data_IF_646063255028
#
_entry.id   IF_646063255028
#
_cell.length_a   1.000
_cell.length_b   1.000
_cell.length_c   1.000
_cell.angle_alpha   90.00
_cell.angle_beta   90.00
_cell.angle_gamma   90.00
#
_symmetry.space_group_name_H-M   'P 1'
#
loop_
_entity.id
_entity.type
_entity.pdbx_description
1 polymer ?
#
# COMPACT_ATOMS: atom_id res chain seq x y z
N UNK A 1 1.24 24.05 0.58
CA UNK A 1 -0.18 24.97 0.61
C UNK A 1 -0.31 24.75 2.53
N UNK A 2 0.19 25.97 3.31
CA UNK A 2 -0.64 25.69 4.65
C UNK A 2 -2.06 25.63 5.07
N UNK A 3 -2.70 24.56 5.43
CA UNK A 3 -3.80 24.81 5.99
C UNK A 3 -3.67 24.51 7.80
N UNK A 4 -4.61 25.11 8.92
CA UNK A 4 -4.45 25.29 9.63
C UNK A 4 -4.81 24.08 10.68
N UNK A 5 -4.34 23.37 11.16
CA UNK A 5 -4.92 22.15 11.99
C UNK A 5 -6.45 22.12 11.99
N UNK A 6 -7.18 23.06 12.71
CA UNK A 6 -8.60 22.64 12.62
C UNK A 6 -8.92 23.09 12.11
N UNK A 7 -8.72 23.70 10.57
CA UNK A 7 -10.00 23.61 10.27
C UNK A 7 -9.62 22.65 8.77
N UNK A 8 -8.46 22.04 8.96
CA UNK A 8 -8.36 20.55 7.79
C UNK A 8 -8.92 19.65 9.28
N UNK A 9 -9.01 19.50 10.07
CA UNK A 9 -9.34 18.28 10.74
C UNK A 9 -11.23 18.30 10.92
N UNK A 10 -11.62 19.79 10.76
CA UNK A 10 -12.67 20.14 11.04
C UNK A 10 -13.35 19.54 9.69
N UNK A 11 -12.98 20.09 8.15
CA UNK A 11 -13.48 20.01 6.78
C UNK A 11 -12.99 18.40 6.45
N UNK A 12 -12.42 17.65 6.83
CA UNK A 12 -11.89 16.37 6.97
C UNK A 12 -13.28 15.40 7.03
N UNK A 13 -13.49 14.62 6.33
CA UNK A 13 -14.12 13.09 6.74
C UNK A 13 -13.53 12.26 6.30
N UNK A 14 -12.50 11.94 5.62
CA UNK A 14 -11.97 11.19 4.73
C UNK A 14 -10.58 11.39 4.86
N UNK A 15 -9.87 10.55 4.60
CA UNK A 15 -8.59 10.53 4.22
C UNK A 15 -8.19 9.61 2.59
N UNK A 16 -7.90 9.81 1.93
CA UNK A 16 -7.86 9.11 1.17
C UNK A 16 -6.12 9.09 0.11
N UNK A 17 -4.96 7.96 0.81
CA UNK A 17 -3.81 7.94 0.37
C UNK A 17 -3.96 6.88 -0.78
N UNK A 18 -3.03 7.62 -1.78
CA UNK A 18 -2.51 6.43 -3.04
C UNK A 18 -1.59 6.26 -3.24
N UNK A 19 -1.42 4.80 -4.43
CA UNK A 19 0.35 4.61 -4.46
C UNK A 19 -0.12 3.61 -5.90
N UNK A 20 0.41 4.04 -7.46
CA UNK A 20 0.37 3.51 -8.22
C UNK A 20 1.40 2.77 -8.69
N UNK A 21 0.67 1.15 -8.71
CA UNK A 21 1.75 0.22 -8.68
C UNK A 21 1.67 -0.12 -9.96
N UNK A 22 2.52 -1.02 -10.94
CA UNK A 22 2.32 -2.02 -12.05
C UNK A 22 1.79 -3.26 -11.68
N UNK A 23 1.08 -4.03 -12.00
CA UNK A 23 0.14 -4.85 -11.78
C UNK A 23 0.83 -6.34 -12.89
N UNK A 24 1.03 -7.23 -11.87
CA UNK A 24 1.92 -8.32 -12.58
C UNK A 24 1.15 -9.12 -14.24
N UNK A 25 1.82 -9.21 -14.62
CA UNK A 25 1.40 -9.71 -16.16
C UNK A 25 0.60 -11.43 -16.01
N UNK A 26 -0.79 -11.59 -16.47
CA UNK A 26 -1.49 -12.15 -15.98
C UNK A 26 -1.28 -13.43 -16.41
N UNK A 27 0.02 -13.34 -18.06
CA UNK A 27 0.25 -14.45 -18.51
C UNK A 27 1.51 -15.21 -18.43
N UNK A 28 2.40 -14.74 -17.52
CA UNK A 28 3.47 -15.25 -16.94
C UNK A 28 3.12 -15.04 -15.57
N UNK A 29 2.71 -14.82 -15.22
CA UNK A 29 2.65 -14.65 -13.12
C UNK A 29 2.66 -16.34 -12.78
N UNK A 30 3.42 -16.23 -11.96
CA UNK A 30 4.08 -17.17 -11.11
C UNK A 30 3.66 -17.38 -9.69
N UNK A 31 3.28 -18.30 -8.60
CA UNK A 31 3.34 -18.00 -7.47
C UNK A 31 5.05 -18.16 -6.53
N UNK A 32 5.30 -17.90 -5.62
CA UNK A 32 6.49 -18.37 -5.35
C UNK A 32 6.65 -18.32 -3.56
N UNK A 33 7.61 -19.49 -2.87
CA UNK A 33 7.72 -19.38 -1.53
C UNK A 33 8.49 -18.28 -1.29
N UNK A 34 7.56 -17.44 0.00
CA UNK A 34 8.37 -15.67 -0.03
C UNK A 34 9.85 -16.03 0.70
N UNK A 35 10.55 -15.03 0.69
CA UNK A 35 12.52 -15.14 1.15
C UNK A 35 11.91 -14.87 2.77
N UNK A 36 12.83 -15.19 4.01
CA UNK A 36 13.04 -14.90 5.20
C UNK A 36 12.16 -12.93 5.49
N UNK A 37 12.96 -12.11 4.40
CA UNK A 37 12.73 -10.38 4.65
C UNK A 37 11.38 -10.76 4.01
N UNK A 38 11.11 -11.31 3.27
CA UNK A 38 9.52 -10.69 2.37
C UNK A 38 8.40 -11.19 3.59
N UNK A 39 8.68 -12.66 4.40
CA UNK A 39 7.96 -12.65 5.29
C UNK A 39 7.67 -11.87 6.38
N UNK A 40 8.75 -11.65 6.54
CA UNK A 40 9.09 -10.33 7.83
C UNK A 40 8.08 -8.82 7.86
N UNK A 41 8.57 -8.73 6.09
CA UNK A 41 7.36 -7.89 5.51
C UNK A 41 6.24 -7.35 5.72
N UNK A 42 5.70 -8.66 5.10
CA UNK A 42 4.47 -9.37 5.35
C UNK A 42 3.57 -9.42 6.52
N UNK A 43 4.48 -10.25 7.51
CA UNK A 43 4.04 -10.63 8.97
C UNK A 43 2.41 -11.14 9.15
N UNK A 44 2.57 -12.29 8.18
CA UNK A 44 1.50 -12.91 8.90
C UNK A 44 1.90 -14.33 9.43
N UNK A 45 0.92 -14.73 10.30
CA UNK A 45 1.24 -15.71 11.04
C UNK A 45 0.82 -17.06 10.27
N UNK A 46 0.35 -17.10 9.18
CA UNK A 46 -0.35 -18.21 8.31
C UNK A 46 0.70 -18.44 7.25
N UNK A 47 0.55 -19.50 6.27
CA UNK A 47 1.81 -19.82 5.39
C UNK A 47 1.15 -18.92 4.30
N UNK A 48 1.44 -18.25 3.26
CA UNK A 48 1.00 -17.44 2.27
C UNK A 48 2.20 -17.66 1.37
N UNK A 49 1.79 -17.35 -0.09
CA UNK A 49 2.65 -17.40 -1.16
C UNK A 49 3.38 -15.83 -1.75
N UNK A 50 3.53 -15.34 -2.93
CA UNK A 50 4.14 -14.47 -3.16
C UNK A 50 3.87 -14.40 -4.27
N UNK A 51 3.60 -13.46 -5.47
CA UNK A 51 4.12 -13.43 -6.87
C UNK A 51 4.90 -12.87 -7.76
N UNK A 52 5.40 -13.20 -9.01
CA UNK A 52 6.01 -12.42 -9.58
C UNK A 52 5.76 -12.77 -11.03
N UNK A 53 5.87 -12.05 -12.05
CA UNK A 53 6.32 -11.98 -13.33
C UNK A 53 7.12 -12.31 -13.52
N UNK A 54 7.55 -13.76 -14.11
CA UNK A 54 8.61 -14.49 -14.80
C UNK A 54 9.11 -13.52 -15.89
N UNK A 55 8.34 -13.38 -16.93
CA UNK A 55 8.69 -12.38 -18.48
C UNK A 55 8.04 -13.54 -19.47
N UNK A 56 7.64 -12.51 -20.55
CA UNK A 56 6.97 -13.22 -21.61
C UNK A 56 6.87 -12.28 -22.81
N UNK A 57 6.83 -12.42 -23.54
CA UNK A 57 6.49 -11.67 -25.00
C UNK A 57 5.78 -11.00 -25.46
N UNK A 58 4.28 -11.35 -24.07
CA UNK A 58 3.13 -10.16 -24.01
C UNK A 58 3.88 -9.10 -23.12
N UNK A 59 4.10 -8.84 -22.26
CA UNK A 59 4.29 -7.86 -21.20
C UNK A 59 5.85 -7.52 -21.75
N UNK A 60 6.49 -7.88 -23.04
CA UNK A 60 7.86 -7.32 -23.16
C UNK A 60 8.94 -7.96 -22.09
N UNK A 61 9.09 -8.98 -21.76
CA UNK A 61 9.76 -9.45 -20.75
C UNK A 61 9.86 -8.74 -19.38
N UNK A 62 8.96 -7.52 -19.52
CA UNK A 62 9.10 -6.92 -17.71
C UNK A 62 8.30 -7.29 -17.00
N UNK A 63 7.47 -8.84 -16.93
CA UNK A 63 6.86 -9.37 -15.84
C UNK A 63 5.53 -8.69 -15.94
N UNK A 64 4.86 -7.02 -16.07
CA UNK A 64 4.41 -6.39 -15.63
C UNK A 64 3.44 -6.12 -16.79
N UNK A 65 2.11 -5.69 -16.51
CA UNK A 65 0.99 -5.26 -17.44
C UNK A 65 -0.25 -4.36 -16.71
N UNK A 66 -0.32 -3.49 -17.04
CA UNK A 66 -1.43 -2.58 -16.33
C UNK A 66 -0.70 -1.67 -15.41
N UNK A 67 -1.49 -1.03 -14.94
CA UNK A 67 -1.50 -0.23 -13.36
C UNK A 67 -2.54 -0.63 -12.56
N UNK A 68 -2.40 -0.58 -11.31
CA UNK A 68 -3.34 -0.42 -10.15
C UNK A 68 -3.39 0.60 -8.96
N UNK A 69 -3.98 0.98 -8.06
CA UNK A 69 -3.64 2.12 -7.10
C UNK A 69 -4.08 1.15 -5.85
N UNK A 70 -3.18 1.35 -4.93
CA UNK A 70 -3.36 0.46 -3.72
C UNK A 70 -3.62 2.55 -2.70
N UNK A 71 -4.64 1.88 -2.39
CA UNK A 71 -4.88 3.49 -1.43
C UNK A 71 -5.39 2.94 -0.18
N UNK A 72 -5.53 3.81 0.53
CA UNK A 72 -6.39 3.93 2.14
C UNK A 72 -7.09 4.86 2.39
N UNK A 73 -8.63 4.25 2.68
CA UNK A 73 -9.53 5.32 3.11
C UNK A 73 -9.37 5.19 4.87
N UNK A 74 -9.76 6.24 5.55
CA UNK A 74 -9.65 6.57 6.59
C UNK A 74 -10.72 7.42 6.70
N UNK A 75 -12.02 6.77 7.70
CA UNK A 75 -13.21 7.72 7.78
C UNK A 75 -12.74 8.36 9.55
N UNK A 76 -13.03 9.96 8.85
CA UNK A 76 -12.70 10.96 10.23
C UNK A 76 -14.00 11.26 11.13
N UNK A 77 -13.66 10.56 12.47
CA UNK A 77 -14.34 10.50 13.39
C UNK A 77 -13.86 11.42 14.31
N UNK A 78 -14.47 12.28 15.44
CA UNK A 78 -14.13 13.20 16.26
C UNK A 78 -12.86 13.23 16.76
N UNK A 79 -12.60 11.52 17.16
CA UNK A 79 -11.27 10.77 18.10
C UNK A 79 -9.95 11.11 16.89
N UNK A 80 -10.63 10.75 15.71
CA UNK A 80 -9.88 10.89 14.32
C UNK A 80 -9.20 12.18 13.87
N UNK A 81 -10.58 13.18 13.92
CA UNK A 81 -9.93 14.54 13.74
C UNK A 81 -8.94 15.15 14.75
N UNK A 82 -8.99 15.00 16.23
CA UNK A 82 -8.29 15.56 17.15
C UNK A 82 -6.57 14.82 16.92
N UNK A 83 -6.65 13.08 16.26
CA UNK A 83 -5.26 12.35 16.41
C UNK A 83 -4.65 13.58 14.99
N UNK A 84 -5.78 13.92 14.38
CA UNK A 84 -4.82 14.39 13.38
C UNK A 84 -4.24 16.07 13.39
N UNK A 85 -4.78 16.90 14.54
CA UNK A 85 -4.51 18.31 14.76
C UNK A 85 -3.18 17.93 15.21
N UNK A 86 -3.01 16.93 16.54
CA UNK A 86 -1.55 16.32 17.14
C UNK A 86 -1.01 16.06 15.89
N UNK A 87 -0.89 15.28 15.27
CA UNK A 87 -0.27 14.73 14.05
C UNK A 87 0.38 15.63 13.08
N UNK A 88 -0.41 16.61 12.84
CA UNK A 88 0.12 18.24 12.14
C UNK A 88 0.43 18.95 12.88
N UNK A 89 0.35 19.05 14.13
CA UNK A 89 1.34 20.22 15.00
C UNK A 89 2.30 19.79 14.97
N UNK A 90 2.74 18.28 15.38
CA UNK A 90 4.02 17.55 16.03
C UNK A 90 5.03 16.95 14.69
N UNK A 91 4.55 16.71 13.21
CA UNK A 91 5.05 16.52 12.36
C UNK A 91 5.06 14.52 12.25
N UNK A 92 3.74 13.52 13.22
CA UNK A 92 3.98 12.17 13.16
C UNK A 92 3.07 11.79 12.85
N UNK A 93 3.00 12.05 11.09
CA UNK A 93 1.80 11.72 10.90
C UNK A 93 2.04 10.37 10.08
N UNK A 94 3.25 9.85 9.60
CA UNK A 94 3.58 8.54 9.84
C UNK A 94 2.99 7.61 10.07
N UNK A 95 3.46 7.71 11.68
CA UNK A 95 2.39 6.25 12.28
C UNK A 95 1.26 6.27 11.91
N UNK A 96 -0.16 7.22 11.76
CA UNK A 96 -1.49 7.00 11.70
C UNK A 96 -1.28 6.72 10.38
N UNK A 97 -0.99 7.12 9.48
CA UNK A 97 -1.74 6.63 8.03
C UNK A 97 -0.67 5.15 7.30
N UNK A 98 0.85 4.80 7.99
CA UNK A 98 1.34 3.62 7.60
C UNK A 98 0.58 2.57 7.82
N UNK A 99 -0.12 2.31 9.31
CA UNK A 99 -0.91 0.82 9.12
C UNK A 99 -1.94 0.63 8.31
N UNK A 100 -2.42 1.59 7.88
CA UNK A 100 -3.97 0.84 7.11
C UNK A 100 -3.31 0.69 5.59
N UNK A 101 -2.60 1.47 5.49
CA UNK A 101 -2.11 1.49 3.61
C UNK A 101 -1.19 -0.02 3.57
N UNK A 102 -0.33 -0.55 5.39
CA UNK A 102 0.40 -1.19 5.37
C UNK A 102 -0.72 -2.83 5.02
N UNK A 103 -2.41 -2.97 5.46
CA UNK A 103 -3.01 -3.83 5.30
C UNK A 103 -3.19 -3.93 3.68
N UNK A 104 -3.14 -2.82 3.01
CA UNK A 104 -3.80 -2.64 1.61
C UNK A 104 -2.66 -2.91 0.69
N UNK A 105 -1.45 -3.06 1.21
CA UNK A 105 -0.35 -3.27 0.41
C UNK A 105 -0.28 -4.99 0.57
N UNK A 106 -0.25 -5.37 1.66
CA UNK A 106 -0.62 -6.57 1.96
C UNK A 106 -1.46 -7.69 1.33
N UNK A 107 -3.01 -7.08 1.46
CA UNK A 107 -3.90 -7.46 0.94
C UNK A 107 -3.31 -7.51 -1.01
N UNK A 108 -2.72 -6.57 -1.86
CA UNK A 108 -2.14 -7.04 -2.68
C UNK A 108 -1.36 -7.55 -3.47
N UNK A 109 -0.49 -8.11 -2.35
CA UNK A 109 0.33 -9.34 -2.51
C UNK A 109 0.05 -10.35 -2.43
N UNK A 110 -0.64 -10.82 -1.43
CA UNK A 110 -1.43 -11.69 -0.95
C UNK A 110 -2.22 -12.17 -2.36
N UNK A 111 -2.95 -11.19 -3.12
CA UNK A 111 -3.99 -11.37 -4.06
C UNK A 111 -3.25 -11.51 -5.41
N UNK A 112 -1.77 -11.17 -5.16
CA UNK A 112 -0.97 -11.46 -6.65
C UNK A 112 -1.64 -10.59 -7.59
N UNK A 113 -1.65 -8.92 -7.04
CA UNK A 113 -2.27 -7.78 -8.16
C UNK A 113 -0.81 -7.47 -8.27
N UNK A 114 0.35 -7.57 -7.53
CA UNK A 114 1.78 -6.72 -7.88
C UNK A 114 2.60 -7.20 -6.77
N UNK A 115 3.79 -7.22 -7.25
CA UNK A 115 5.43 -7.91 -7.04
C UNK A 115 5.41 -6.98 -6.08
N UNK A 116 6.34 -8.00 -4.71
CA UNK A 116 6.94 -7.34 -3.42
C UNK A 116 7.98 -6.32 -4.04
N UNK A 117 8.63 -6.86 -5.31
CA UNK A 117 9.84 -5.87 -5.67
C UNK A 117 9.48 -4.42 -5.88
N UNK A 118 7.84 -4.27 -6.81
CA UNK A 118 6.98 -2.97 -6.92
C UNK A 118 7.04 -2.42 -5.88
N UNK A 119 6.52 -2.80 -4.65
CA UNK A 119 5.95 -2.27 -3.52
C UNK A 119 7.30 -1.84 -2.77
N UNK A 120 8.79 -2.34 -2.83
CA UNK A 120 9.34 -1.94 -2.55
C UNK A 120 10.00 -0.55 -3.16
N UNK A 121 9.69 -0.46 -4.38
CA UNK A 121 9.96 0.86 -5.18
C UNK A 121 8.89 2.30 -4.72
N UNK A 122 8.16 1.71 -4.43
CA UNK A 122 7.07 2.84 -3.68
C UNK A 122 7.08 3.33 -2.29
N UNK A 123 7.39 2.64 -1.62
CA UNK A 123 7.28 2.55 0.29
C UNK A 123 8.84 3.40 0.29
#
# INVERSE_FOLDING_TARGET
MKIEPYILSDALRGIISQRLVRKICPYCKEAYIPSTEERNFVNLKEKFLLYKGKGCYKCNNTGYMGRSVIYEYINIDKEKKDLIKNIVKNNNEENFLENSLKENVNKALIQGMTSFREIQRII
#
